data_IF_931483785893
#
_entry.id   IF_931483785893
#
_cell.length_a   1.000
_cell.length_b   1.000
_cell.length_c   1.000
_cell.angle_alpha   90.00
_cell.angle_beta   90.00
_cell.angle_gamma   90.00
#
_symmetry.space_group_name_H-M   'P 1'
#
loop_
_entity.id
_entity.type
_entity.pdbx_description
1 polymer ?
#
# COMPACT_ATOMS: atom_id res chain seq x y z
N UNK A 1 2.41 -5.57 -34.23
CA UNK A 1 3.14 -6.21 -33.11
C UNK A 1 3.28 -7.96 -33.16
N UNK A 2 4.65 -7.64 -33.77
CA UNK A 2 5.67 -8.44 -34.01
C UNK A 2 5.70 -10.08 -33.29
N UNK A 3 6.11 -11.38 -34.01
CA UNK A 3 5.84 -12.25 -32.54
C UNK A 3 6.92 -12.24 -31.85
N UNK A 4 7.76 -11.71 -31.75
CA UNK A 4 9.09 -11.56 -30.89
C UNK A 4 8.35 -10.77 -29.41
N UNK A 5 7.74 -9.96 -29.49
CA UNK A 5 6.66 -9.17 -28.44
C UNK A 5 5.80 -10.22 -27.89
N UNK A 6 5.12 -11.10 -28.36
CA UNK A 6 4.23 -11.73 -27.90
C UNK A 6 4.83 -13.42 -27.10
N UNK A 7 5.85 -13.48 -27.34
CA UNK A 7 6.67 -14.47 -26.93
C UNK A 7 7.21 -13.97 -25.62
N UNK A 8 7.78 -12.83 -25.42
CA UNK A 8 8.46 -12.01 -24.44
C UNK A 8 7.31 -12.35 -23.61
N UNK A 9 6.20 -11.81 -23.72
CA UNK A 9 4.90 -11.74 -23.06
C UNK A 9 4.30 -12.80 -21.62
N UNK A 10 4.26 -13.88 -22.69
CA UNK A 10 4.31 -15.33 -22.31
C UNK A 10 5.28 -15.86 -21.11
N UNK A 11 6.35 -15.90 -21.33
CA UNK A 11 7.75 -15.93 -20.91
C UNK A 11 7.67 -15.36 -19.12
N UNK A 12 7.33 -13.77 -19.67
CA UNK A 12 7.28 -12.82 -18.12
C UNK A 12 6.07 -13.02 -17.53
N UNK A 13 4.72 -13.60 -18.29
CA UNK A 13 3.32 -13.51 -17.33
C UNK A 13 3.72 -15.11 -16.83
N UNK A 14 4.54 -16.40 -16.60
CA UNK A 14 5.15 -17.63 -17.00
C UNK A 14 5.62 -17.19 -15.05
N UNK A 15 7.19 -16.20 -15.71
CA UNK A 15 7.49 -15.92 -14.19
C UNK A 15 6.81 -15.24 -13.28
N UNK A 16 6.09 -14.32 -13.26
CA UNK A 16 5.33 -13.46 -12.32
C UNK A 16 4.16 -14.09 -11.69
N UNK A 17 3.46 -14.93 -12.62
CA UNK A 17 2.33 -15.68 -11.83
C UNK A 17 2.65 -16.79 -11.17
N UNK A 18 3.98 -17.61 -11.30
CA UNK A 18 4.15 -18.85 -10.59
C UNK A 18 3.61 -18.52 -8.89
N UNK A 19 3.53 -19.66 -8.43
CA UNK A 19 3.54 -19.89 -6.63
C UNK A 19 4.24 -20.29 -6.16
N UNK A 20 5.25 -21.00 -6.69
CA UNK A 20 6.87 -21.66 -6.15
C UNK A 20 7.67 -21.02 -6.71
N UNK A 21 8.64 -20.70 -5.22
CA UNK A 21 9.66 -19.57 -5.95
C UNK A 21 11.00 -20.44 -6.65
N UNK A 22 10.92 -21.41 -6.71
CA UNK A 22 11.54 -22.64 -7.51
C UNK A 22 11.65 -22.32 -8.77
N UNK A 23 10.00 -22.44 -9.02
CA UNK A 23 9.67 -22.61 -10.26
C UNK A 23 9.92 -21.08 -10.75
N UNK A 24 9.33 -20.26 -10.51
CA UNK A 24 9.90 -18.59 -10.56
C UNK A 24 10.88 -18.78 -11.10
N UNK A 25 12.05 -18.73 -10.12
CA UNK A 25 13.42 -18.84 -10.28
C UNK A 25 14.30 -19.08 -11.61
N UNK A 26 13.47 -20.52 -12.29
CA UNK A 26 14.03 -21.36 -13.12
C UNK A 26 13.52 -20.20 -14.38
N UNK A 27 12.05 -19.89 -14.50
CA UNK A 27 11.50 -19.30 -15.36
C UNK A 27 11.84 -17.89 -15.47
N UNK A 28 12.65 -17.06 -14.49
CA UNK A 28 13.33 -15.89 -14.86
C UNK A 28 14.56 -16.10 -15.43
N UNK A 29 15.63 -17.14 -15.54
CA UNK A 29 16.79 -17.81 -15.56
C UNK A 29 16.32 -18.21 -17.33
N UNK A 30 15.42 -19.19 -18.02
CA UNK A 30 15.08 -19.55 -18.93
C UNK A 30 14.65 -18.17 -19.54
N UNK A 31 13.69 -16.85 -19.16
CA UNK A 31 13.18 -16.01 -19.81
C UNK A 31 14.56 -15.09 -20.12
N UNK A 32 15.89 -14.48 -19.22
CA UNK A 32 17.11 -14.16 -19.20
C UNK A 32 18.26 -14.52 -20.27
N UNK A 33 17.74 -16.27 -20.43
CA UNK A 33 19.15 -16.54 -21.60
C UNK A 33 18.38 -16.49 -23.15
N UNK A 34 16.51 -16.64 -23.00
CA UNK A 34 16.47 -17.10 -24.35
C UNK A 34 16.23 -15.58 -24.78
N UNK A 35 16.28 -14.74 -24.37
CA UNK A 35 15.79 -12.96 -24.84
C UNK A 35 17.70 -12.28 -24.56
N UNK A 36 18.87 -13.11 -24.11
CA UNK A 36 19.61 -12.49 -23.61
C UNK A 36 20.17 -11.71 -24.99
N UNK A 37 20.38 -12.61 -26.39
CA UNK A 37 20.59 -12.24 -27.82
C UNK A 37 20.24 -10.99 -28.58
N UNK A 38 19.05 -10.93 -27.78
CA UNK A 38 18.30 -9.53 -28.70
C UNK A 38 19.03 -8.70 -27.86
N UNK A 39 19.74 -8.29 -27.29
CA UNK A 39 20.53 -7.09 -26.01
C UNK A 39 21.72 -6.79 -26.21
N UNK A 40 22.58 -7.39 -27.30
CA UNK A 40 24.21 -7.40 -27.40
C UNK A 40 24.54 -7.36 -28.81
N UNK A 41 24.42 -7.52 -29.70
CA UNK A 41 25.44 -6.55 -30.95
C UNK A 41 24.96 -5.23 -31.58
N UNK A 42 25.82 -4.88 -32.33
CA UNK A 42 26.69 -3.36 -31.82
C UNK A 42 25.86 -2.17 -32.99
N UNK A 43 25.88 -0.85 -32.66
CA UNK A 43 25.66 0.34 -32.89
C UNK A 43 24.78 1.16 -33.31
N UNK A 44 23.93 1.65 -32.73
CA UNK A 44 22.66 2.56 -33.65
C UNK A 44 22.01 2.81 -32.47
N UNK A 45 21.69 3.93 -32.23
CA UNK A 45 20.74 4.51 -31.67
C UNK A 45 19.50 3.89 -30.90
N UNK A 46 19.27 2.65 -31.15
CA UNK A 46 18.34 1.39 -30.70
C UNK A 46 18.39 0.94 -29.63
N UNK A 47 20.36 1.29 -29.54
CA UNK A 47 21.35 0.15 -28.30
C UNK A 47 20.28 1.46 -27.02
N UNK A 48 20.45 3.01 -27.05
CA UNK A 48 19.51 3.39 -25.72
C UNK A 48 18.30 3.19 -25.42
N UNK A 49 17.24 2.77 -26.19
CA UNK A 49 16.25 2.14 -25.90
C UNK A 49 16.56 0.36 -25.66
N UNK A 50 17.22 -0.13 -26.03
CA UNK A 50 17.34 -1.48 -25.95
C UNK A 50 17.85 -1.63 -24.54
N UNK A 51 19.45 -1.21 -24.15
CA UNK A 51 20.15 -0.91 -22.75
C UNK A 51 19.12 -0.81 -21.63
N UNK A 52 18.06 0.23 -21.90
CA UNK A 52 16.82 0.84 -21.13
C UNK A 52 15.93 -0.23 -20.56
N UNK A 53 15.79 -1.24 -21.61
CA UNK A 53 14.72 -2.42 -21.12
C UNK A 53 15.44 -3.51 -20.73
N UNK A 54 16.75 -3.36 -21.04
CA UNK A 54 16.94 -4.63 -20.29
C UNK A 54 17.81 -4.45 -18.66
N UNK A 55 17.82 -3.17 -18.46
CA UNK A 55 17.97 -2.35 -17.35
C UNK A 55 16.33 -2.62 -16.15
N UNK A 56 15.95 -2.15 -16.76
CA UNK A 56 14.24 -2.39 -16.56
C UNK A 56 13.99 -3.28 -16.08
N UNK A 57 14.03 -4.44 -16.91
CA UNK A 57 13.81 -5.86 -16.32
C UNK A 57 14.84 -6.43 -15.46
N UNK A 58 16.12 -5.96 -15.43
CA UNK A 58 16.87 -6.33 -14.20
C UNK A 58 16.72 -5.48 -12.70
N UNK A 59 15.89 -4.26 -12.71
CA UNK A 59 15.39 -3.37 -11.54
C UNK A 59 13.98 -4.33 -10.96
N UNK A 60 13.35 -4.85 -11.86
CA UNK A 60 12.19 -5.64 -11.85
C UNK A 60 12.00 -6.90 -11.04
N UNK A 61 13.05 -7.44 -11.65
CA UNK A 61 13.57 -8.84 -10.70
C UNK A 61 14.21 -8.20 -9.56
N UNK A 62 14.91 -7.37 -9.48
CA UNK A 62 15.89 -7.16 -7.62
C UNK A 62 14.59 -6.79 -7.02
N UNK A 63 13.10 -6.37 -7.81
CA UNK A 63 12.18 -6.30 -6.37
C UNK A 63 11.19 -7.09 -6.05
N UNK A 64 11.60 -8.48 -7.22
CA UNK A 64 10.70 -9.54 -7.27
C UNK A 64 10.21 -10.22 -5.62
N UNK A 65 10.51 -9.81 -4.83
CA UNK A 65 10.17 -10.16 -3.47
C UNK A 65 9.09 -9.42 -3.20
N UNK A 66 8.50 -8.08 -3.24
CA UNK A 66 7.68 -7.43 -3.02
C UNK A 66 6.49 -7.40 -3.93
N UNK A 67 6.06 -8.23 -4.96
CA UNK A 67 5.22 -8.12 -6.31
C UNK A 67 4.66 -9.30 -6.93
N UNK A 68 5.99 -10.08 -7.00
CA UNK A 68 5.74 -11.21 -7.69
C UNK A 68 5.43 -12.67 -6.43
N UNK A 69 4.05 -13.35 -7.01
CA UNK A 69 3.39 -13.92 -6.28
C UNK A 69 3.96 -14.95 -5.33
N UNK A 70 5.07 -15.92 -5.96
CA UNK A 70 5.29 -17.02 -5.17
C UNK A 70 6.57 -16.15 -3.84
N UNK A 71 6.66 -14.64 -3.75
CA UNK A 71 7.55 -14.46 -2.83
C UNK A 71 5.86 -13.67 -1.85
N UNK A 72 4.50 -13.13 -2.08
CA UNK A 72 3.75 -12.37 -1.51
C UNK A 72 3.02 -13.75 -0.91
N UNK A 73 3.09 -15.50 -1.06
CA UNK A 73 2.31 -15.95 -0.69
C UNK A 73 2.11 -16.40 0.96
N UNK A 74 3.01 -16.28 1.82
CA UNK A 74 3.68 -16.17 3.18
C UNK A 74 3.73 -14.79 3.82
N UNK A 75 3.14 -13.43 3.08
CA UNK A 75 3.24 -12.61 3.40
C UNK A 75 1.83 -11.95 4.09
N UNK A 76 1.68 -12.03 5.79
CA UNK A 76 0.79 -11.29 6.13
C UNK A 76 0.44 -10.19 6.23
N UNK A 77 -1.10 -9.82 5.00
CA UNK A 77 -0.98 -8.51 5.01
C UNK A 77 -1.96 -7.98 5.97
N UNK A 78 -2.25 -8.45 7.54
CA UNK A 78 -2.62 -8.23 9.03
C UNK A 78 -4.16 -7.88 8.58
N UNK A 79 -4.79 -9.23 7.95
CA UNK A 79 -6.11 -8.88 7.34
C UNK A 79 -6.44 -8.16 6.07
N UNK A 80 -5.67 -7.52 5.43
CA UNK A 80 -6.24 -6.53 4.41
C UNK A 80 -6.70 -7.85 2.86
N UNK A 81 -7.63 -7.74 2.77
CA UNK A 81 -7.93 -7.74 1.18
C UNK A 81 -7.80 -7.12 0.45
N UNK A 82 -7.39 -8.02 -0.96
CA UNK A 82 -6.97 -7.00 -2.04
C UNK A 82 -8.03 -5.95 -2.73
N UNK A 83 -9.07 -5.62 -2.16
CA UNK A 83 -10.02 -5.04 -2.46
C UNK A 83 -9.77 -3.76 -1.73
N UNK A 84 -9.58 -4.06 -0.51
CA UNK A 84 -9.52 -2.77 0.54
C UNK A 84 -7.81 -1.73 0.31
N UNK A 85 -6.92 -2.76 -0.23
CA UNK A 85 -5.53 -2.37 -0.72
C UNK A 85 -6.04 -0.79 -1.72
N UNK A 86 -6.68 -1.63 -2.61
CA UNK A 86 -7.22 -0.66 -4.09
C UNK A 86 -8.32 0.95 -4.10
N UNK A 87 -9.11 0.29 -2.55
CA UNK A 87 -9.99 1.23 -2.37
C UNK A 87 -8.95 2.44 -1.38
N UNK A 88 -8.29 1.69 -0.58
CA UNK A 88 -7.57 2.98 0.36
C UNK A 88 -6.42 3.52 -0.37
N UNK A 89 -5.67 2.84 -1.32
CA UNK A 89 -5.38 3.75 -2.55
C UNK A 89 -6.26 4.58 -3.53
N UNK A 90 -6.97 4.52 -3.64
CA UNK A 90 -7.88 5.60 -4.32
C UNK A 90 -8.29 6.22 -3.66
N UNK A 91 -9.12 6.09 -2.28
CA UNK A 91 -9.13 7.36 -1.31
C UNK A 91 -7.98 8.32 -1.13
N UNK A 92 -6.60 7.59 -1.19
CA UNK A 92 -5.83 8.35 -0.95
C UNK A 92 -5.25 10.04 -2.19
N UNK A 93 -5.39 9.15 -3.09
CA UNK A 93 -5.60 10.33 -4.59
C UNK A 93 -6.47 11.00 -5.11
N UNK A 94 -7.76 10.84 -4.16
CA UNK A 94 -8.98 10.81 -4.71
C UNK A 94 -9.01 12.54 -4.19
N UNK A 95 -9.87 13.70 -5.11
CA UNK A 95 -9.25 14.88 -5.20
C UNK A 95 -8.18 15.42 -6.03
N UNK A 96 -6.98 14.65 -6.15
CA UNK A 96 -5.74 14.78 -6.89
C UNK A 96 -5.81 14.03 -8.24
N UNK A 97 -5.99 12.77 -8.71
CA UNK A 97 -5.66 11.83 -9.67
C UNK A 97 -6.84 11.27 -10.39
N UNK A 98 -7.52 12.01 -11.07
CA UNK A 98 -8.34 10.82 -12.08
C UNK A 98 -8.74 10.60 -13.39
N UNK A 99 -9.06 9.29 -13.64
CA UNK A 99 -8.86 9.20 -15.03
C UNK A 99 -8.14 10.33 -16.35
N UNK A 100 -9.42 11.47 -16.30
CA UNK A 100 -8.73 12.69 -17.76
C UNK A 100 -7.30 13.17 -16.87
N UNK A 101 -7.21 12.89 -15.39
CA UNK A 101 -5.46 14.09 -15.36
C UNK A 101 -4.45 13.42 -16.44
N UNK A 102 -4.20 14.87 -17.33
CA UNK A 102 -3.35 14.43 -18.03
C UNK A 102 -2.05 14.13 -17.59
N UNK A 103 -0.70 13.48 -18.25
CA UNK A 103 0.50 13.18 -17.97
C UNK A 103 1.07 14.16 -17.43
N UNK A 104 1.20 15.00 -17.73
CA UNK A 104 2.21 16.48 -17.59
C UNK A 104 1.55 16.93 -16.50
N UNK A 105 0.54 16.33 -15.93
CA UNK A 105 0.10 17.21 -14.26
C UNK A 105 -0.16 16.17 -13.24
N UNK A 106 0.37 14.89 -13.80
CA UNK A 106 -0.07 13.66 -12.83
C UNK A 106 0.95 13.94 -11.65
N UNK A 107 2.13 14.31 -12.28
CA UNK A 107 3.69 14.53 -11.29
C UNK A 107 3.02 15.46 -10.28
N UNK A 108 2.71 16.39 -10.50
CA UNK A 108 2.39 17.69 -9.60
C UNK A 108 1.44 17.11 -8.92
N UNK A 109 0.37 16.31 -8.94
CA UNK A 109 -0.91 16.26 -8.72
C UNK A 109 -0.39 15.01 -7.42
N UNK A 110 0.57 14.20 -7.90
CA UNK A 110 1.23 12.65 -7.03
C UNK A 110 2.18 13.83 -5.51
N UNK A 111 2.67 14.72 -5.89
CA UNK A 111 3.39 15.44 -4.86
C UNK A 111 2.54 16.57 -4.03
N UNK A 112 1.17 16.84 -4.59
CA UNK A 112 -0.05 17.12 -3.70
C UNK A 112 -0.66 16.26 -2.89
N UNK A 113 -0.80 15.22 -3.41
CA UNK A 113 -1.50 14.07 -2.71
C UNK A 113 -0.59 13.90 -1.18
N UNK A 114 0.80 13.67 -1.79
CA UNK A 114 1.83 13.33 -0.96
C UNK A 114 1.86 14.41 0.65
N UNK A 115 2.36 15.92 -0.23
CA UNK A 115 2.34 16.92 0.85
C UNK A 115 0.86 16.98 1.94
N UNK A 116 -0.31 16.57 1.07
CA UNK A 116 -1.74 17.13 1.77
C UNK A 116 -1.81 15.83 3.20
N UNK A 117 -1.29 14.67 2.66
CA UNK A 117 -1.12 13.68 3.35
C UNK A 117 0.07 13.79 4.64
N UNK A 118 1.14 14.72 4.66
CA UNK A 118 2.02 14.95 5.44
C UNK A 118 1.50 15.85 6.39
N UNK A 119 0.83 16.70 5.85
CA UNK A 119 -0.27 18.12 6.59
C UNK A 119 -0.78 17.45 7.63
N UNK A 120 -1.75 16.85 7.32
CA UNK A 120 -2.61 16.15 7.94
C UNK A 120 -2.02 14.78 9.10
N UNK A 121 -1.33 14.19 8.49
CA UNK A 121 -0.56 13.68 9.66
C UNK A 121 0.35 14.93 10.73
N UNK A 122 0.79 15.10 10.16
CA UNK A 122 1.22 16.61 11.37
C UNK A 122 0.30 17.47 11.59
N UNK A 123 -1.10 17.41 11.73
CA UNK A 123 -2.18 17.98 12.63
C UNK A 123 -2.83 16.62 13.46
N UNK A 124 -2.70 15.86 13.18
CA UNK A 124 -2.96 14.55 13.88
C UNK A 124 -2.12 14.52 15.14
N UNK A 125 -0.81 14.21 14.54
CA UNK A 125 0.23 14.28 15.65
C UNK A 125 0.51 15.32 16.85
N UNK A 126 0.03 16.31 16.29
CA UNK A 126 -0.14 17.67 17.46
C UNK A 126 -1.28 17.64 18.32
N UNK A 127 -2.36 16.69 17.49
CA UNK A 127 -3.68 17.24 18.90
C UNK A 127 -3.40 15.78 19.41
N UNK A 128 -2.45 14.80 18.85
CA UNK A 128 -2.34 13.51 19.58
C UNK A 128 -1.23 13.43 20.74
N UNK A 129 -0.33 14.83 20.71
CA UNK A 129 0.62 15.52 21.33
C UNK A 129 0.04 16.16 22.28
N UNK A 130 -0.78 17.04 22.40
CA UNK A 130 -1.57 18.30 23.30
C UNK A 130 -2.67 17.75 24.10
N UNK A 131 -3.40 17.33 23.33
CA UNK A 131 -4.44 16.67 24.00
C UNK A 131 -4.66 15.64 24.31
N UNK A 132 -5.34 15.39 25.65
CA UNK A 132 -5.94 14.31 26.57
C UNK A 132 -6.66 13.35 26.39
N UNK A 133 -6.58 11.97 26.34
CA UNK A 133 -7.34 10.97 25.35
C UNK A 133 -9.04 11.61 26.62
N UNK A 134 -9.93 11.40 26.12
CA UNK A 134 -11.08 11.61 26.74
C UNK A 134 -12.15 10.62 27.35
N UNK A 135 -12.11 10.45 28.54
CA UNK A 135 -12.83 9.09 29.59
C UNK A 135 -14.25 9.38 30.25
N UNK A 136 -15.15 8.73 29.18
CA UNK A 136 -16.26 9.10 28.83
C UNK A 136 -17.36 7.72 30.28
N UNK A 137 -16.72 6.42 30.44
CA UNK A 137 -16.91 5.20 31.12
C UNK A 137 -16.52 5.34 32.72
N UNK A 138 -14.95 5.90 32.59
CA UNK A 138 -14.50 5.79 34.14
C UNK A 138 -14.01 4.70 34.24
N UNK A 139 -14.34 3.45 33.88
CA UNK A 139 -13.95 2.19 34.06
C UNK A 139 -12.18 2.28 33.88
N UNK A 140 -11.88 0.94 35.06
CA UNK A 140 -10.11 0.66 35.11
C UNK A 140 -9.98 0.30 33.97
N UNK A 141 -10.51 -0.30 33.25
CA UNK A 141 -10.04 -0.82 31.39
C UNK A 141 -9.57 0.65 30.76
N UNK A 142 -10.93 1.34 30.53
CA UNK A 142 -10.63 2.66 29.73
C UNK A 142 -9.63 3.57 30.67
N UNK A 143 -9.24 4.03 31.76
CA UNK A 143 -8.47 4.76 32.60
C UNK A 143 -7.21 3.78 31.95
N UNK A 144 -6.73 2.45 31.86
CA UNK A 144 -5.48 2.53 32.27
C UNK A 144 -5.39 2.29 30.50
N UNK A 145 -5.97 2.42 29.56
CA UNK A 145 -6.08 1.71 28.17
C UNK A 145 -5.62 3.55 27.54
N UNK A 146 -6.17 4.35 27.84
CA UNK A 146 -5.91 5.79 27.93
C UNK A 146 -4.22 5.99 28.37
N UNK A 147 -3.59 5.59 29.09
CA UNK A 147 -2.04 5.30 29.77
C UNK A 147 -1.19 4.75 28.56
N UNK A 148 -1.72 3.71 28.29
CA UNK A 148 -0.59 2.82 27.32
C UNK A 148 -1.17 3.43 26.13
N UNK A 149 -2.18 3.87 25.38
CA UNK A 149 -2.25 3.91 24.07
C UNK A 149 -1.92 5.43 23.34
N UNK A 150 -1.19 5.60 22.43
CA UNK A 150 -1.88 7.39 21.89
C UNK A 150 -3.36 6.97 21.74
N UNK A 151 -3.71 8.55 21.50
CA UNK A 151 -5.26 9.16 21.74
C UNK A 151 -5.88 8.61 20.42
N UNK A 152 -4.83 8.61 19.00
CA UNK A 152 -5.39 8.27 17.92
C UNK A 152 -5.95 6.40 17.82
N UNK A 153 -5.01 5.65 18.48
CA UNK A 153 -5.52 4.43 19.15
C UNK A 153 -6.21 3.97 20.22
N UNK A 154 -6.29 5.03 21.26
CA UNK A 154 -7.03 4.97 21.95
C UNK A 154 -8.97 5.49 21.74
N UNK A 155 -8.79 6.37 20.93
CA UNK A 155 -10.20 6.60 20.22
C UNK A 155 -10.70 5.50 19.70
N UNK A 156 -10.11 4.80 18.39
CA UNK A 156 -10.28 3.61 18.02
C UNK A 156 -10.99 2.79 19.32
N UNK A 157 -10.13 2.14 20.12
CA UNK A 157 -10.59 0.96 20.96
C UNK A 157 -11.71 1.69 21.77
N UNK A 158 -12.06 2.88 22.10
CA UNK A 158 -12.87 3.25 22.92
C UNK A 158 -14.43 3.12 22.13
N UNK A 159 -14.28 3.18 20.50
CA UNK A 159 -15.57 3.14 20.31
C UNK A 159 -15.93 1.71 19.84
N UNK A 160 -14.75 0.91 19.30
CA UNK A 160 -14.87 -0.75 19.68
C UNK A 160 -15.71 -1.23 20.75
N UNK A 161 -15.32 -0.85 22.04
CA UNK A 161 -15.38 -1.16 23.61
C UNK A 161 -16.82 -0.80 24.15
N UNK A 162 -16.90 0.56 23.51
CA UNK A 162 -18.00 1.71 23.85
C UNK A 162 -19.00 2.16 23.30
N UNK A 163 -19.33 1.22 21.60
CA UNK A 163 -20.16 1.94 20.93
C UNK A 163 -21.56 2.89 21.08
N UNK A 164 -22.21 3.07 22.24
CA UNK A 164 -23.54 3.60 23.17
C UNK A 164 -22.76 4.68 23.40
N UNK A 165 -21.23 5.19 23.50
CA UNK A 165 -21.10 6.57 23.68
C UNK A 165 -21.11 7.71 22.46
N UNK A 166 -20.88 7.32 21.15
CA UNK A 166 -20.81 8.37 20.25
C UNK A 166 -22.04 8.76 19.55
N UNK A 167 -23.59 8.80 20.61
CA UNK A 167 -24.79 9.00 20.10
C UNK A 167 -24.87 10.47 20.90
N UNK A 168 -23.59 11.50 21.25
CA UNK A 168 -24.20 12.19 22.15
C UNK A 168 -22.94 13.59 21.93
N UNK A 169 -22.59 13.84 20.91
CA UNK A 169 -22.38 15.67 20.96
C UNK A 169 -22.52 16.06 19.33
N UNK A 170 -23.70 16.30 18.89
CA UNK A 170 -24.07 17.08 18.28
C UNK A 170 -23.97 18.63 19.07
N UNK A 171 -22.75 19.35 18.34
CA UNK A 171 -22.92 21.11 18.14
C UNK A 171 -21.29 21.26 18.36
N UNK A 172 -19.88 20.90 17.49
CA UNK A 172 -18.96 21.88 16.96
C UNK A 172 -18.48 21.73 15.96
N UNK A 173 -18.76 21.80 14.89
CA UNK A 173 -18.70 21.76 13.56
C UNK A 173 -16.61 21.54 13.49
N UNK A 174 -16.65 20.27 13.05
CA UNK A 174 -15.26 19.90 12.69
C UNK A 174 -16.17 18.80 11.33
N UNK A 175 -15.96 19.41 10.10
CA UNK A 175 -16.32 18.48 8.99
C UNK A 175 -15.24 17.11 9.20
N UNK A 176 -15.58 15.63 9.61
CA UNK A 176 -14.64 15.08 9.63
C UNK A 176 -14.83 14.71 7.51
N UNK A 177 -13.74 14.72 6.99
CA UNK A 177 -13.73 14.85 5.83
C UNK A 177 -13.40 12.96 6.07
N UNK A 178 -14.48 11.66 5.72
CA UNK A 178 -13.84 10.44 5.52
C UNK A 178 -12.98 10.40 5.25
N UNK A 179 -12.21 10.33 5.38
CA UNK A 179 -10.32 10.40 4.70
C UNK A 179 -10.16 9.30 5.56
N UNK A 180 -10.41 8.97 6.47
CA UNK A 180 -9.42 8.28 8.05
C UNK A 180 -9.40 6.60 8.02
N UNK A 181 -9.76 6.28 6.67
CA UNK A 181 -9.71 5.10 6.64
C UNK A 181 -8.11 4.01 5.60
N UNK A 182 -7.53 5.85 5.58
CA UNK A 182 -6.05 5.20 4.26
C UNK A 182 -4.84 5.53 5.65
N UNK A 183 -5.02 4.95 6.85
CA UNK A 183 -4.21 4.89 7.81
C UNK A 183 -4.24 3.70 8.90
N UNK A 184 -4.90 2.26 8.54
CA UNK A 184 -4.76 1.57 9.05
C UNK A 184 -3.43 0.35 9.04
N UNK A 185 -2.37 1.20 8.65
CA UNK A 185 -1.10 0.46 8.66
C UNK A 185 -0.55 0.78 10.15
N UNK A 186 0.20 -0.22 10.55
CA UNK A 186 0.77 -0.33 11.71
C UNK A 186 0.04 -0.38 13.41
N UNK A 187 -0.01 -1.64 13.75
CA UNK A 187 0.17 -2.47 14.85
C UNK A 187 -1.05 -3.17 15.60
N UNK A 188 -0.71 -4.26 16.85
CA UNK A 188 -1.00 -5.93 16.23
C UNK A 188 -2.55 -6.31 16.93
N UNK A 189 -2.87 -7.35 16.43
CA UNK A 189 -3.85 -7.76 17.17
C UNK A 189 -5.15 -8.40 16.89
N UNK A 190 -5.43 -10.05 16.04
CA UNK A 190 -6.09 -10.38 16.15
C UNK A 190 -5.85 -11.68 16.76
N UNK A 191 -5.83 -11.26 18.66
CA UNK A 191 -6.07 -12.81 18.97
C UNK A 191 -7.41 -13.34 19.17
N UNK A 192 -8.16 -13.64 17.67
CA UNK A 192 -9.33 -14.39 18.16
C UNK A 192 -8.90 -15.74 17.31
N UNK A 193 -8.41 -16.56 17.93
CA UNK A 193 -8.95 -17.74 17.65
C UNK A 193 -7.65 -18.52 18.99
N UNK A 194 -8.61 -18.40 19.98
CA UNK A 194 -8.71 -19.36 20.87
C UNK A 194 -9.19 -19.66 21.97
N UNK A 195 -10.38 -20.60 21.00
CA UNK A 195 -11.36 -21.11 21.75
C UNK A 195 -12.44 -21.47 20.70
N UNK A 196 -12.06 -22.65 19.97
CA UNK A 196 -12.46 -23.60 19.53
C UNK A 196 -11.54 -24.46 19.13
#
# INVERSE_FOLDING_TARGET
>A
MCLAEKEFDEDYHKWIKNRDIEKSEQAWLKLKEKHKHSFQDPLTDKQKNELKSWRWLENIYDQRKHWVRAYLQNTFFAGMKSRQMSESINTFFDGFVHNSTPMSEFIDQYDNAIADRRDKDKDQDFICMTTKPDLTKLTPIESHASHVYKKNVFNKFKEKMFPETLNGTEDAGVSMDESAEGLNFILPGKMDNMLK
#
